data_IF_660039695606
#
_entry.id   IF_660039695606
#
_cell.length_a   1.000
_cell.length_b   1.000
_cell.length_c   1.000
_cell.angle_alpha   90.00
_cell.angle_beta   90.00
_cell.angle_gamma   90.00
#
_symmetry.space_group_name_H-M   'P 1'
#
loop_
_entity.id
_entity.type
_entity.pdbx_description
1 polymer ?
#
# COMPACT_ATOMS: atom_id res chain seq x y z
N UNK A 1 8.49 -10.26 -25.63
CA UNK A 1 7.42 -10.50 -24.47
C UNK A 1 8.44 -10.17 -23.12
N UNK A 2 8.62 -9.04 -22.73
CA UNK A 2 9.49 -9.25 -21.32
C UNK A 2 8.45 -9.61 -20.26
N UNK A 3 8.57 -10.30 -19.08
CA UNK A 3 7.94 -10.69 -18.00
C UNK A 3 7.88 -9.46 -16.81
N UNK A 4 6.55 -9.30 -16.99
CA UNK A 4 6.34 -7.93 -16.64
C UNK A 4 6.52 -8.79 -14.83
N UNK A 5 7.07 -8.09 -14.24
CA UNK A 5 7.35 -8.50 -12.49
C UNK A 5 6.36 -7.53 -11.85
N UNK A 6 5.56 -8.64 -11.58
CA UNK A 6 4.85 -8.48 -10.55
C UNK A 6 4.85 -9.14 -8.91
N UNK A 7 4.54 -8.00 -8.10
CA UNK A 7 4.53 -8.45 -6.62
C UNK A 7 3.37 -8.20 -5.66
N UNK A 8 3.30 -8.99 -4.91
CA UNK A 8 1.88 -8.90 -4.13
C UNK A 8 1.90 -9.44 -3.37
N UNK A 9 1.59 -8.87 -1.96
CA UNK A 9 1.29 -9.42 -0.86
C UNK A 9 0.40 -9.08 -0.14
N UNK A 10 -0.09 -9.68 0.55
CA UNK A 10 -1.59 -9.80 1.18
C UNK A 10 -1.55 -10.14 2.60
N UNK A 11 -2.07 -9.30 3.50
CA UNK A 11 -2.00 -9.34 5.53
C UNK A 11 -3.37 -8.92 5.83
N UNK A 12 -3.71 -9.83 6.66
CA UNK A 12 -4.64 -9.82 7.72
C UNK A 12 -3.95 -8.72 8.35
N UNK A 13 -4.76 -7.31 8.77
CA UNK A 13 -3.99 -6.72 9.75
C UNK A 13 -4.68 -7.43 11.61
N UNK A 14 -4.31 -7.69 11.83
CA UNK A 14 -4.97 -8.10 13.58
C UNK A 14 -4.45 -6.84 14.42
N UNK A 15 -3.34 -6.55 14.14
CA UNK A 15 -2.60 -5.56 15.39
C UNK A 15 -2.21 -3.79 14.88
N UNK A 16 -2.00 -3.08 16.04
CA UNK A 16 -1.62 -1.86 15.10
C UNK A 16 0.26 -2.48 14.92
N UNK A 17 0.58 -1.37 13.57
CA UNK A 17 1.93 -1.96 12.87
C UNK A 17 1.96 -3.18 12.32
N UNK A 18 1.01 -3.78 12.13
CA UNK A 18 0.58 -4.42 10.72
C UNK A 18 1.06 -3.96 9.65
N UNK A 19 1.77 -4.80 8.62
CA UNK A 19 2.08 -4.03 7.44
C UNK A 19 2.45 -4.97 6.05
N UNK A 20 1.44 -4.58 5.13
CA UNK A 20 1.68 -5.95 4.06
C UNK A 20 2.74 -4.75 2.95
N UNK A 21 3.89 -5.38 2.69
CA UNK A 21 5.08 -4.70 2.14
C UNK A 21 5.82 -5.40 1.09
N UNK A 22 6.33 -4.68 -0.04
CA UNK A 22 6.69 -5.19 -1.29
C UNK A 22 8.75 -4.18 -1.10
N UNK A 23 9.02 -4.86 -1.52
CA UNK A 23 10.68 -4.72 -2.05
C UNK A 23 11.29 -4.93 -2.81
N UNK A 24 12.59 -3.80 -3.48
CA UNK A 24 12.83 -4.34 -4.81
C UNK A 24 12.20 -4.28 -5.77
N UNK A 25 11.29 -3.12 -5.85
CA UNK A 25 10.65 -2.56 -7.09
C UNK A 25 11.52 -1.84 -8.08
N UNK A 26 11.79 -2.78 -9.45
CA UNK A 26 12.35 -1.91 -10.27
C UNK A 26 11.77 -0.62 -10.80
N UNK A 27 12.31 0.44 -11.12
CA UNK A 27 11.89 2.04 -11.70
C UNK A 27 11.39 1.56 -13.14
N UNK A 28 10.40 2.16 -13.92
CA UNK A 28 9.24 2.95 -13.04
C UNK A 28 8.10 2.06 -13.15
N UNK A 29 7.56 1.83 -12.43
CA UNK A 29 5.47 1.34 -12.10
C UNK A 29 4.80 2.18 -11.57
N UNK A 30 3.69 0.77 -11.06
CA UNK A 30 2.41 1.26 -10.41
C UNK A 30 2.24 0.55 -9.23
N UNK A 31 2.02 0.94 -8.31
CA UNK A 31 1.34 0.49 -6.63
C UNK A 31 -0.33 0.55 -7.00
N UNK A 32 -0.89 -0.70 -6.43
CA UNK A 32 -2.43 -0.54 -6.09
C UNK A 32 -2.05 -1.25 -4.37
N UNK A 33 -3.07 -0.60 -4.05
CA UNK A 33 -3.65 -1.20 -2.29
C UNK A 33 -5.42 -1.12 -2.36
N UNK A 34 -5.33 -2.35 -1.91
CA UNK A 34 -7.10 -2.86 -1.50
C UNK A 34 -6.95 -3.25 -0.16
N UNK A 35 -7.98 -2.29 0.63
CA UNK A 35 -8.29 -2.97 1.58
C UNK A 35 -9.58 -3.24 1.59
N UNK A 36 -9.83 -4.11 2.21
CA UNK A 36 -11.10 -5.21 2.39
C UNK A 36 -11.54 -5.57 3.58
N UNK A 37 -12.88 -5.67 4.05
CA UNK A 37 -13.50 -6.01 5.37
C UNK A 37 -13.65 -5.18 6.37
N UNK A 38 -14.59 -5.04 7.17
CA UNK A 38 -15.24 -4.13 8.49
C UNK A 38 -14.26 -3.95 9.45
N UNK A 39 -13.29 -2.35 9.50
CA UNK A 39 -12.74 -1.92 10.45
C UNK A 39 -12.48 -0.42 10.88
N UNK A 40 -11.94 -0.82 11.89
CA UNK A 40 -12.23 1.02 12.50
C UNK A 40 -10.47 0.90 12.76
N UNK A 41 -9.57 1.18 11.61
CA UNK A 41 -8.37 1.02 11.80
C UNK A 41 -7.46 1.78 11.00
N UNK A 42 -6.39 2.64 10.65
CA UNK A 42 -6.14 3.69 10.03
C UNK A 42 -4.53 2.82 9.44
N UNK A 43 -4.64 2.58 8.13
CA UNK A 43 -3.57 2.17 7.21
C UNK A 43 -2.95 3.50 6.64
N UNK A 44 -1.80 3.29 6.99
CA UNK A 44 -1.12 4.59 6.18
C UNK A 44 0.41 3.75 5.33
N UNK A 45 0.14 4.67 4.06
CA UNK A 45 0.79 4.14 2.72
C UNK A 45 2.25 5.50 2.62
N UNK A 46 3.16 4.44 2.71
CA UNK A 46 4.69 5.00 2.78
C UNK A 46 5.53 4.21 1.83
N UNK A 47 6.27 4.90 1.29
CA UNK A 47 7.46 4.16 -0.27
C UNK A 47 8.52 4.59 0.53
N UNK A 48 9.64 4.13 0.47
CA UNK A 48 11.08 3.80 0.03
C UNK A 48 11.84 4.19 -0.76
N UNK A 49 13.20 4.60 -0.74
CA UNK A 49 14.18 4.73 -1.69
C UNK A 49 15.26 3.89 -1.72
N UNK A 50 15.65 3.83 -0.31
CA UNK A 50 16.52 3.42 0.40
C UNK A 50 16.01 1.73 0.94
N UNK A 51 14.88 1.60 0.64
CA UNK A 51 14.60 0.56 1.36
C UNK A 51 14.00 0.34 3.24
N UNK A 52 14.39 1.41 3.70
CA UNK A 52 14.74 1.30 5.05
C UNK A 52 14.12 2.43 5.48
N UNK A 53 13.89 3.71 5.18
CA UNK A 53 13.28 4.82 5.57
C UNK A 53 12.39 4.86 4.78
N UNK A 54 10.78 4.87 5.13
CA UNK A 54 9.49 4.84 4.80
C UNK A 54 9.42 6.27 5.31
N UNK A 55 8.94 7.19 4.13
CA UNK A 55 7.89 8.21 3.72
C UNK A 55 6.48 8.59 3.75
N UNK A 56 5.62 9.16 3.92
CA UNK A 56 4.18 9.04 3.83
C UNK A 56 4.08 9.29 2.41
N UNK A 57 3.49 8.46 1.40
CA UNK A 57 3.21 8.79 -0.08
C UNK A 57 1.86 8.50 -0.03
N UNK A 58 1.27 9.54 -1.09
CA UNK A 58 0.26 9.90 -1.19
C UNK A 58 -0.78 8.98 -2.70
N UNK A 59 -1.70 8.55 -1.96
CA UNK A 59 -2.31 7.34 -3.44
C UNK A 59 -3.79 7.99 -3.69
N UNK A 60 -4.50 7.49 -4.74
CA UNK A 60 -5.59 7.99 -5.22
C UNK A 60 -6.07 6.76 -5.01
N UNK A 61 -7.51 7.30 -4.25
CA UNK A 61 -8.50 6.61 -4.06
C UNK A 61 -9.52 6.02 -5.20
N UNK A 62 -9.95 4.93 -5.40
CA UNK A 62 -10.87 4.55 -6.42
C UNK A 62 -12.50 5.42 -6.39
N UNK A 63 -12.63 6.05 -5.37
CA UNK A 63 -13.89 6.72 -5.27
C UNK A 63 -13.38 7.84 -5.61
N UNK A 64 -12.49 8.31 -5.20
CA UNK A 64 -12.54 10.14 -4.78
C UNK A 64 -10.98 10.51 -6.05
N UNK A 65 -10.74 11.69 -6.14
CA UNK A 65 -9.51 12.30 -6.97
C UNK A 65 -8.88 12.91 -6.52
N UNK A 66 -9.44 13.03 -4.80
CA UNK A 66 -8.21 13.49 -3.74
C UNK A 66 -6.85 12.38 -3.43
N UNK A 67 -5.65 12.41 -3.49
CA UNK A 67 -4.84 12.05 -2.87
C UNK A 67 -4.65 11.94 -1.59
N UNK A 68 -4.72 10.97 -0.83
CA UNK A 68 -4.58 10.06 0.26
C UNK A 68 -3.58 9.52 0.90
N UNK A 69 -2.80 9.95 2.46
CA UNK A 69 -1.64 9.28 2.45
C UNK A 69 -1.81 8.10 3.76
N UNK A 70 -3.50 8.25 4.06
CA UNK A 70 -3.75 7.10 5.04
C UNK A 70 -5.57 6.93 4.27
N UNK A 71 -6.05 5.67 4.64
CA UNK A 71 -7.22 4.93 4.73
C UNK A 71 -8.13 4.43 5.80
N UNK A 72 -8.86 5.18 6.12
CA UNK A 72 -9.74 5.11 7.25
C UNK A 72 -10.92 4.25 7.05
N UNK A 73 -11.25 3.56 5.96
CA UNK A 73 -12.21 2.98 4.96
C UNK A 73 -11.90 1.73 4.04
N UNK A 74 -12.41 0.91 4.03
CA UNK A 74 -12.10 -0.07 2.30
C UNK A 74 -12.42 0.72 1.63
N UNK A 75 -11.52 0.06 0.48
CA UNK A 75 -11.44 0.45 -1.02
C UNK A 75 -10.25 0.14 -1.80
N UNK A 76 -9.90 0.71 -3.08
CA UNK A 76 -8.65 0.22 -3.49
C UNK A 76 -7.94 2.01 -3.77
N UNK A 77 -6.93 2.14 -4.08
CA UNK A 77 -6.35 3.16 -3.93
C UNK A 77 -4.77 2.80 -5.17
N UNK A 78 -4.75 4.01 -5.62
CA UNK A 78 -3.55 3.16 -7.09
C UNK A 78 -3.01 4.55 -6.96
N UNK A 79 -1.54 4.68 -7.67
CA UNK A 79 -0.76 5.73 -7.99
C UNK A 79 0.93 5.26 -8.76
N UNK A 80 1.24 5.62 -9.42
CA UNK A 80 2.39 5.45 -9.75
C UNK A 80 3.89 5.56 -9.02
N UNK A 81 5.05 4.35 -9.01
CA UNK A 81 5.46 4.59 -7.87
C UNK A 81 7.09 5.24 -8.54
N UNK A 82 7.06 5.85 -9.04
CA UNK A 82 7.56 6.99 -9.85
C UNK A 82 9.28 7.18 -9.26
N UNK A 83 9.88 5.90 -9.45
CA UNK A 83 10.97 5.22 -8.83
C UNK A 83 11.19 4.89 -7.21
N UNK A 84 10.49 4.93 -6.64
CA UNK A 84 10.64 3.76 -5.45
C UNK A 84 11.17 2.39 -5.02
N UNK A 85 11.86 1.99 -4.30
CA UNK A 85 12.25 0.58 -4.37
C UNK A 85 12.09 -0.39 -3.14
N UNK A 86 11.26 0.10 -2.47
CA UNK A 86 10.13 -0.37 -1.45
C UNK A 86 8.74 0.58 -1.62
N UNK A 87 7.73 -0.27 -1.07
CA UNK A 87 6.07 0.43 -0.86
C UNK A 87 5.59 -0.67 0.49
N UNK A 88 5.22 0.00 1.47
CA UNK A 88 4.20 -0.92 2.90
C UNK A 88 3.15 -0.23 3.02
N UNK A 89 1.95 -0.78 3.57
CA UNK A 89 0.57 -0.32 3.96
C UNK A 89 1.01 -0.77 5.59
N UNK A 90 0.96 0.22 6.46
CA UNK A 90 1.16 -0.07 7.14
C UNK A 90 -0.03 0.66 8.35
N UNK A 91 -0.77 -0.13 9.15
CA UNK A 91 -1.58 0.07 10.30
C UNK A 91 -1.28 0.80 11.66
N UNK A 92 -1.56 2.30 11.39
CA UNK A 92 -0.69 3.05 12.30
C UNK A 92 -1.89 3.15 13.52
N UNK A 93 -2.80 2.66 13.76
CA UNK A 93 -4.26 3.08 14.60
C UNK A 93 -5.47 2.09 14.57
N UNK A 94 -5.06 0.88 15.08
CA UNK A 94 -5.83 -0.46 15.09
C UNK A 94 -6.80 -0.13 16.50
N UNK A 95 -7.98 -0.43 16.34
CA UNK A 95 -9.36 -0.40 17.29
C UNK A 95 -9.81 -1.59 17.14
N UNK A 96 -10.33 -1.81 15.86
CA UNK A 96 -11.08 -3.28 16.12
C UNK A 96 -11.13 -3.88 14.99
N UNK A 97 -11.48 -4.91 14.20
CA UNK A 97 -11.94 -5.81 13.11
C UNK A 97 -10.85 -6.06 12.41
N UNK A 98 -10.69 -7.15 11.50
CA UNK A 98 -10.03 -7.95 10.74
C UNK A 98 -9.59 -7.17 9.09
N UNK A 99 -9.24 -5.78 9.04
CA UNK A 99 -8.72 -5.44 7.50
C UNK A 99 -7.38 -6.75 6.64
N UNK A 100 -7.87 -6.99 5.81
CA UNK A 100 -7.63 -7.29 5.01
C UNK A 100 -6.58 -6.61 3.99
N UNK A 101 -5.26 -6.31 3.83
CA UNK A 101 -4.75 -5.35 3.29
C UNK A 101 -3.80 -6.06 1.87
N UNK A 102 -4.17 -5.81 0.75
CA UNK A 102 -3.80 -6.51 -0.47
C UNK A 102 -3.07 -5.04 -1.09
N UNK A 103 -1.65 -5.50 -1.12
CA UNK A 103 -0.51 -4.84 -1.97
C UNK A 103 0.37 -5.15 -3.49
N UNK A 104 -0.01 -4.97 -4.41
CA UNK A 104 -0.03 -5.08 -5.62
C UNK A 104 1.30 -4.22 -6.59
N UNK A 105 2.39 -4.29 -6.69
CA UNK A 105 3.11 -3.64 -7.67
C UNK A 105 3.33 -4.72 -9.21
N UNK A 106 3.19 -3.52 -9.69
CA UNK A 106 3.77 -4.08 -11.26
C UNK A 106 4.70 -3.12 -12.30
N UNK A 107 5.96 -3.86 -12.47
CA UNK A 107 6.13 -2.91 -13.40
C UNK A 107 5.89 -2.20 -14.65
N UNK A 108 6.20 -1.59 -15.31
CA UNK A 108 5.50 -0.49 -16.95
C UNK A 108 6.58 -1.25 -17.59
#
# INVERSE_FOLDING_TARGET
MAATLLKTNSVTVAAQDDAASVSGLPSPGFVAVQVTGTFTATITFEASVDGTNYVAFNMTPSNSGTDASTATAAGAFTKSTGAFSAFRARCSAYTSGEPVVTLRYSAQ
#
